data_IF_743265698414
#
_entry.id   IF_743265698414
#
_cell.length_a   1.000
_cell.length_b   1.000
_cell.length_c   1.000
_cell.angle_alpha   90.00
_cell.angle_beta   90.00
_cell.angle_gamma   90.00
#
_symmetry.space_group_name_H-M   'P 1'
#
loop_
_entity.id
_entity.type
_entity.pdbx_description
1 polymer ?
#
# COMPACT_ATOMS: atom_id res chain seq x y z
N UNK A 1 44.47 8.38 -12.39
CA UNK A 1 44.65 7.81 -13.69
C UNK A 1 45.45 8.46 -14.45
N UNK A 2 46.05 9.75 -13.89
CA UNK A 2 47.29 10.02 -14.92
C UNK A 2 48.86 9.89 -15.28
N UNK A 3 49.28 9.42 -13.82
CA UNK A 3 50.90 8.79 -13.89
C UNK A 3 50.86 7.58 -14.51
N UNK A 4 49.62 6.45 -14.57
CA UNK A 4 49.83 5.28 -15.29
C UNK A 4 49.70 5.47 -16.97
N UNK A 5 48.97 6.44 -17.39
CA UNK A 5 48.84 6.71 -18.61
C UNK A 5 50.52 7.51 -19.13
N UNK A 6 50.41 8.09 -18.16
CA UNK A 6 51.70 8.87 -18.63
C UNK A 6 53.54 8.11 -18.50
N UNK A 7 53.14 7.15 -18.00
CA UNK A 7 54.19 5.59 -18.07
C UNK A 7 53.73 4.75 -19.31
N UNK A 8 53.01 4.54 -18.97
CA UNK A 8 52.28 3.83 -20.62
C UNK A 8 53.00 4.69 -22.13
N UNK A 9 52.95 5.91 -22.02
CA UNK A 9 53.37 7.33 -23.33
C UNK A 9 54.94 6.89 -23.19
N UNK A 10 55.32 7.07 -22.16
CA UNK A 10 56.75 7.22 -22.23
C UNK A 10 57.16 5.60 -22.37
N UNK A 11 56.97 4.66 -22.11
CA UNK A 11 57.26 2.66 -22.23
C UNK A 11 56.88 2.95 -23.86
N UNK A 12 56.15 3.25 -24.67
CA UNK A 12 55.96 3.34 -25.91
C UNK A 12 56.93 3.93 -26.52
N UNK A 13 57.12 5.37 -26.22
CA UNK A 13 58.10 6.19 -27.13
C UNK A 13 59.36 5.25 -26.58
N UNK A 14 60.08 5.15 -25.44
CA UNK A 14 61.32 4.03 -25.17
C UNK A 14 60.96 2.68 -26.85
N UNK A 15 60.07 1.69 -26.43
CA UNK A 15 59.90 0.90 -27.47
C UNK A 15 60.26 1.45 -29.05
N UNK A 16 59.95 2.56 -29.27
CA UNK A 16 60.14 3.08 -30.74
C UNK A 16 61.53 3.46 -31.29
N UNK A 17 61.93 4.07 -30.09
CA UNK A 17 63.55 4.12 -29.94
C UNK A 17 64.05 3.25 -30.33
N UNK A 18 64.08 2.14 -29.58
CA UNK A 18 64.61 1.17 -29.65
C UNK A 18 64.40 0.25 -31.00
N UNK A 19 63.24 0.43 -31.33
CA UNK A 19 63.21 -0.48 -32.53
C UNK A 19 63.97 0.54 -33.73
N UNK A 20 63.98 1.68 -33.52
CA UNK A 20 64.68 2.39 -35.01
C UNK A 20 66.15 2.21 -34.91
N UNK A 21 66.93 2.43 -33.49
CA UNK A 21 68.08 1.92 -33.59
C UNK A 21 68.06 0.40 -33.69
N UNK A 22 67.54 -0.78 -33.57
CA UNK A 22 67.65 -1.90 -34.26
C UNK A 22 67.78 -1.35 -36.00
N UNK A 23 66.56 -1.01 -36.62
CA UNK A 23 66.66 -0.36 -37.79
C UNK A 23 67.86 0.17 -38.30
N UNK A 24 68.07 0.94 -37.62
CA UNK A 24 69.55 1.76 -38.04
C UNK A 24 71.12 0.83 -38.27
N UNK A 25 71.03 0.04 -37.15
CA UNK A 25 72.17 -0.43 -37.04
C UNK A 25 72.12 -1.94 -38.15
N UNK A 26 71.00 -2.48 -38.49
CA UNK A 26 70.88 -3.59 -39.15
C UNK A 26 71.20 -2.77 -40.84
N UNK A 27 70.77 -1.60 -41.07
CA UNK A 27 70.86 -1.00 -41.98
C UNK A 27 72.19 -0.68 -42.32
N UNK A 28 73.35 -0.47 -41.27
CA UNK A 28 74.40 -0.11 -41.40
C UNK A 28 75.82 -1.47 -41.74
N UNK A 29 74.91 -2.45 -41.20
CA UNK A 29 75.78 -3.65 -41.06
C UNK A 29 75.63 -4.34 -42.67
N UNK A 30 73.94 -3.64 -42.91
CA UNK A 30 73.72 -4.23 -44.55
C UNK A 30 75.15 -3.72 -45.59
N UNK A 31 74.74 -2.40 -45.46
CA UNK A 31 76.47 -1.74 -45.87
C UNK A 31 77.58 -2.11 -45.99
N UNK A 32 77.86 -1.89 -44.65
CA UNK A 32 79.52 -2.50 -44.61
C UNK A 32 79.70 -4.16 -45.67
N UNK A 33 78.54 -4.43 -45.73
CA UNK A 33 78.78 -5.41 -46.98
C UNK A 33 77.88 -5.13 -48.38
N UNK A 34 79.14 -5.38 -49.22
CA UNK A 34 79.44 -4.72 -50.78
C UNK A 34 77.88 -5.32 -51.09
N UNK A 35 76.78 -4.75 -52.33
CA UNK A 35 76.23 -4.82 -53.08
C UNK A 35 76.48 -5.87 -54.22
N UNK A 36 76.37 -7.06 -53.81
CA UNK A 36 75.74 -8.20 -54.91
C UNK A 36 75.01 -8.83 -54.20
N UNK A 37 73.95 -8.87 -55.03
CA UNK A 37 72.78 -9.93 -55.15
C UNK A 37 73.52 -10.97 -53.45
N UNK A 38 72.70 -11.24 -52.51
CA UNK A 38 72.45 -11.89 -51.52
C UNK A 38 73.90 -13.25 -51.39
N UNK A 39 75.01 -13.32 -51.31
CA UNK A 39 76.10 -13.98 -51.19
C UNK A 39 76.50 -13.34 -50.22
N UNK A 40 75.93 -13.57 -49.18
CA UNK A 40 76.45 -13.68 -47.56
C UNK A 40 77.70 -14.16 -47.26
N UNK A 41 79.15 -13.52 -47.27
CA UNK A 41 80.24 -14.78 -47.17
C UNK A 41 80.61 -14.44 -45.77
N UNK A 42 80.72 -15.09 -45.25
CA UNK A 42 80.33 -15.22 -43.52
C UNK A 42 82.25 -16.18 -43.40
N UNK A 43 82.81 -15.49 -44.08
CA UNK A 43 84.87 -16.43 -43.96
C UNK A 43 85.26 -15.13 -43.30
N UNK A 44 85.86 -14.82 -41.98
CA UNK A 44 86.59 -14.25 -41.01
C UNK A 44 85.78 -13.09 -40.49
N UNK A 45 84.36 -13.43 -40.36
CA UNK A 45 83.96 -12.05 -39.70
C UNK A 45 82.75 -12.97 -38.20
N UNK A 46 82.95 -13.61 -38.30
CA UNK A 46 82.05 -14.40 -36.71
C UNK A 46 82.00 -13.83 -35.60
N UNK A 47 83.23 -12.62 -34.87
CA UNK A 47 83.16 -12.41 -33.60
C UNK A 47 82.16 -11.22 -33.97
N UNK A 48 82.30 -10.50 -35.40
CA UNK A 48 81.11 -9.39 -35.68
C UNK A 48 79.69 -9.95 -35.49
N UNK A 49 79.36 -10.76 -36.22
CA UNK A 49 78.10 -11.67 -35.83
C UNK A 49 77.77 -12.19 -34.71
N UNK A 50 78.72 -12.83 -34.00
CA UNK A 50 78.31 -13.03 -33.01
C UNK A 50 77.53 -12.21 -31.95
N UNK A 51 78.49 -10.73 -32.42
CA UNK A 51 78.68 -9.89 -31.11
C UNK A 51 77.27 -9.11 -31.19
N UNK A 52 76.86 -9.03 -32.73
CA UNK A 52 75.42 -9.18 -33.43
C UNK A 52 74.48 -9.66 -33.30
N UNK A 53 74.30 -10.58 -33.05
CA UNK A 53 73.56 -12.08 -33.13
C UNK A 53 73.00 -11.68 -30.93
N UNK A 54 74.06 -11.38 -30.53
CA UNK A 54 74.12 -11.49 -28.72
C UNK A 54 73.33 -10.20 -28.77
N UNK A 55 73.71 -9.01 -29.27
CA UNK A 55 72.91 -7.79 -29.08
C UNK A 55 71.77 -7.68 -29.74
N UNK A 56 71.15 -8.53 -30.40
CA UNK A 56 69.84 -8.51 -31.00
C UNK A 56 69.27 -9.59 -30.28
N UNK A 57 69.88 -10.75 -29.45
CA UNK A 57 69.25 -11.44 -28.76
C UNK A 57 68.89 -10.46 -27.08
N UNK A 58 69.52 -10.00 -26.44
CA UNK A 58 69.64 -8.93 -25.60
C UNK A 58 68.35 -7.53 -25.92
N UNK A 59 68.65 -7.31 -26.92
CA UNK A 59 67.09 -6.19 -27.29
C UNK A 59 66.23 -6.67 -27.33
N UNK A 60 65.87 -8.35 -28.36
CA UNK A 60 64.69 -8.83 -27.81
C UNK A 60 64.01 -8.99 -26.68
N UNK A 61 65.42 -9.74 -25.80
CA UNK A 61 64.86 -10.16 -24.11
C UNK A 61 64.01 -8.68 -23.81
N UNK A 62 64.79 -7.82 -23.85
CA UNK A 62 64.78 -6.51 -23.23
C UNK A 62 63.28 -6.12 -23.81
N UNK A 63 62.82 -5.85 -25.56
CA UNK A 63 61.27 -5.64 -25.94
C UNK A 63 60.13 -6.96 -24.83
N UNK A 64 61.00 -8.06 -24.89
CA UNK A 64 60.38 -8.95 -24.32
C UNK A 64 59.14 -8.58 -23.06
N UNK A 65 60.51 -8.78 -22.16
CA UNK A 65 60.09 -8.18 -20.49
C UNK A 65 59.55 -6.77 -20.84
N UNK A 66 60.02 -5.63 -21.57
CA UNK A 66 58.44 -4.61 -21.73
C UNK A 66 57.45 -4.83 -22.36
N UNK A 67 56.92 -5.56 -23.19
CA UNK A 67 55.93 -6.15 -23.18
C UNK A 67 55.10 -6.87 -22.18
N UNK A 68 56.06 -7.35 -21.51
CA UNK A 68 55.14 -8.17 -20.51
C UNK A 68 54.85 -7.17 -19.57
N UNK A 69 55.41 -6.35 -18.63
CA UNK A 69 55.30 -4.89 -18.43
C UNK A 69 54.12 -4.44 -18.58
N UNK A 70 54.03 -3.73 -19.92
CA UNK A 70 52.57 -3.60 -20.49
C UNK A 70 51.24 -3.60 -20.32
N UNK A 71 51.78 -5.37 -20.43
CA UNK A 71 50.78 -6.25 -20.35
C UNK A 71 49.92 -6.24 -18.91
N UNK A 72 50.95 -6.80 -18.26
CA UNK A 72 50.42 -6.19 -16.39
C UNK A 72 49.54 -4.57 -16.69
N UNK A 73 50.29 -3.57 -16.95
CA UNK A 73 49.78 -2.39 -16.87
C UNK A 73 48.51 -1.84 -17.43
N UNK A 74 48.19 -3.21 -18.23
CA UNK A 74 46.75 -2.66 -18.99
C UNK A 74 46.16 -3.71 -18.19
N UNK A 75 46.12 -5.11 -17.93
CA UNK A 75 45.65 -5.74 -16.95
C UNK A 75 44.81 -5.05 -16.06
N UNK A 76 45.78 -4.19 -15.26
CA UNK A 76 45.65 -3.70 -13.99
C UNK A 76 44.62 -2.64 -14.03
N UNK A 77 44.77 -2.02 -15.42
CA UNK A 77 44.08 -0.79 -15.57
C UNK A 77 42.62 -1.30 -15.95
N UNK A 78 42.41 -2.49 -16.65
CA UNK A 78 41.04 -3.14 -17.17
C UNK A 78 40.19 -3.85 -15.28
N UNK A 79 41.22 -4.19 -14.32
CA UNK A 79 40.80 -4.27 -13.46
C UNK A 79 39.99 -3.52 -12.91
N UNK A 80 41.01 -2.31 -12.57
CA UNK A 80 40.23 -1.01 -12.08
C UNK A 80 39.09 -0.36 -12.79
N UNK A 81 39.10 -0.21 -13.93
CA UNK A 81 37.97 -0.16 -14.50
C UNK A 81 37.06 -0.98 -14.26
N UNK A 82 36.64 -2.08 -14.32
CA UNK A 82 36.05 -3.13 -14.37
C UNK A 82 35.13 -2.67 -12.99
N UNK A 83 35.93 -2.46 -11.38
CA UNK A 83 35.79 -2.17 -10.36
C UNK A 83 34.77 -0.96 -10.32
N UNK A 84 35.28 0.13 -11.11
CA UNK A 84 34.77 0.98 -10.82
C UNK A 84 33.46 1.04 -11.50
N UNK A 85 33.33 0.55 -12.82
CA UNK A 85 31.76 0.05 -13.53
C UNK A 85 31.18 -0.81 -12.45
N UNK A 86 31.81 -2.03 -11.89
CA UNK A 86 30.36 -2.53 -10.71
C UNK A 86 30.41 -1.57 -9.49
N UNK A 87 31.07 -0.77 -9.60
CA UNK A 87 30.46 0.07 -8.22
C UNK A 87 29.74 1.00 -8.70
N UNK A 88 29.66 1.80 -9.83
CA UNK A 88 29.11 2.44 -10.59
C UNK A 88 27.13 1.64 -11.00
N UNK A 89 27.38 0.73 -10.94
CA UNK A 89 26.64 -0.58 -11.35
C UNK A 89 25.73 -1.11 -10.25
N UNK A 90 26.30 -0.58 -8.94
CA UNK A 90 25.83 -0.78 -7.47
C UNK A 90 24.99 0.31 -7.20
N UNK A 91 25.89 1.38 -7.50
CA UNK A 91 25.00 2.26 -6.65
C UNK A 91 24.30 2.99 -7.44
N UNK A 92 24.08 2.27 -8.98
CA UNK A 92 23.11 2.78 -9.81
C UNK A 92 21.11 2.27 -9.18
N UNK A 93 21.72 0.46 -9.20
CA UNK A 93 20.89 -0.16 -8.76
C UNK A 93 20.03 0.34 -7.34
N UNK A 94 21.09 0.52 -6.15
CA UNK A 94 20.65 0.97 -5.02
C UNK A 94 19.78 2.44 -4.85
N UNK A 95 20.12 3.12 -5.95
CA UNK A 95 19.09 4.71 -6.28
C UNK A 95 17.78 4.34 -7.16
N UNK A 96 17.69 3.11 -7.67
CA UNK A 96 16.81 2.52 -8.71
C UNK A 96 15.77 2.30 -7.79
N UNK A 97 15.96 1.06 -6.74
CA UNK A 97 15.18 0.23 -5.98
C UNK A 97 14.86 1.80 -4.52
N UNK A 98 15.19 2.91 -4.56
CA UNK A 98 14.89 3.91 -3.28
C UNK A 98 13.92 4.94 -4.40
N UNK A 99 14.08 5.03 -5.68
CA UNK A 99 12.98 5.28 -6.69
C UNK A 99 11.35 4.83 -6.78
N UNK A 100 11.93 3.48 -6.69
CA UNK A 100 10.62 2.66 -6.58
C UNK A 100 10.16 2.66 -5.36
N UNK A 101 10.76 2.66 -4.31
CA UNK A 101 10.45 2.78 -2.99
C UNK A 101 9.31 3.88 -2.44
N UNK A 102 10.31 5.14 -3.47
CA UNK A 102 9.77 6.95 -3.11
C UNK A 102 8.04 6.54 -4.09
N UNK A 103 8.21 5.81 -5.20
CA UNK A 103 6.70 5.99 -5.92
C UNK A 103 5.76 4.98 -5.10
N UNK A 104 6.16 3.89 -4.82
CA UNK A 104 5.38 2.89 -3.32
C UNK A 104 4.89 3.74 -2.71
N UNK A 105 5.89 4.55 -1.81
CA UNK A 105 5.24 5.59 -0.51
C UNK A 105 4.29 6.54 -0.54
N UNK A 106 4.85 7.36 -1.89
CA UNK A 106 3.61 8.19 -2.78
C UNK A 106 2.04 7.66 -2.54
N UNK A 107 1.81 6.67 -3.18
CA UNK A 107 0.84 6.08 -3.38
C UNK A 107 -0.04 5.67 -2.19
N UNK A 108 1.08 5.17 -1.21
CA UNK A 108 0.67 4.38 0.09
C UNK A 108 -0.07 6.12 0.82
N UNK A 109 0.56 6.57 1.18
CA UNK A 109 0.24 7.94 1.46
C UNK A 109 -0.83 8.52 1.34
N UNK A 110 -1.04 8.68 -0.35
CA UNK A 110 -2.59 9.19 -1.01
C UNK A 110 -3.38 7.97 -0.70
N UNK A 111 -3.43 6.59 -0.69
CA UNK A 111 -4.47 5.06 -0.35
C UNK A 111 -4.55 5.70 1.17
N UNK A 112 -3.45 5.86 2.25
CA UNK A 112 -3.98 6.28 3.50
C UNK A 112 -5.05 7.47 4.07
N UNK A 113 -4.73 8.96 3.10
CA UNK A 113 -5.46 9.69 2.99
C UNK A 113 -6.84 9.63 2.55
N UNK A 114 -7.04 9.26 1.54
CA UNK A 114 -8.20 8.61 0.89
C UNK A 114 -9.12 7.35 1.48
N UNK A 115 -8.17 6.31 2.22
CA UNK A 115 -9.10 5.67 3.36
C UNK A 115 -9.61 6.47 4.55
N UNK A 116 -8.85 7.76 5.00
CA UNK A 116 -9.12 8.36 6.18
C UNK A 116 -10.70 9.18 6.08
N UNK A 117 -10.67 9.75 4.68
CA UNK A 117 -12.02 10.36 3.68
C UNK A 117 -13.26 9.33 3.89
N UNK A 118 -13.10 8.20 3.64
CA UNK A 118 -13.90 7.65 3.64
C UNK A 118 -14.52 6.69 5.07
N UNK A 119 -13.32 6.76 5.74
CA UNK A 119 -13.77 6.47 7.40
C UNK A 119 -14.18 7.60 8.10
N UNK A 120 -13.93 8.81 7.45
CA UNK A 120 -14.94 10.29 8.23
C UNK A 120 -16.19 9.97 8.32
N UNK A 121 -16.04 10.11 6.55
CA UNK A 121 -17.89 10.06 5.91
C UNK A 121 -18.54 9.34 6.84
N UNK A 122 -17.94 7.65 7.08
CA UNK A 122 -18.75 6.71 7.32
C UNK A 122 -19.18 6.77 8.65
N UNK A 123 -18.16 7.73 9.58
CA UNK A 123 -18.46 7.34 10.90
C UNK A 123 -19.98 8.33 11.39
N UNK A 124 -19.50 9.74 10.79
CA UNK A 124 -21.02 10.67 10.50
C UNK A 124 -22.23 10.57 10.18
N UNK A 125 -22.19 9.47 9.22
CA UNK A 125 -23.47 8.87 8.78
C UNK A 125 -23.74 8.02 9.93
N UNK A 126 -23.21 7.17 10.38
CA UNK A 126 -23.13 5.79 11.46
C UNK A 126 -23.91 7.07 12.60
N UNK A 127 -22.94 7.79 13.27
CA UNK A 127 -23.59 8.62 14.20
C UNK A 127 -25.12 9.43 14.18
N UNK A 128 -25.39 9.64 12.81
CA UNK A 128 -26.42 10.46 12.78
C UNK A 128 -27.88 9.56 12.35
N UNK A 129 -27.23 8.52 11.62
CA UNK A 129 -28.54 7.81 11.04
C UNK A 129 -27.82 6.07 10.74
N UNK A 130 -28.11 5.58 12.03
CA UNK A 130 -27.03 4.02 12.70
C UNK A 130 -28.15 3.37 11.83
N UNK A 131 -29.60 3.39 11.58
CA UNK A 131 -30.62 2.42 11.66
C UNK A 131 -30.34 2.57 9.72
N UNK A 132 -29.78 3.26 9.02
CA UNK A 132 -29.28 3.13 7.36
C UNK A 132 -28.01 2.08 6.88
N UNK A 133 -28.13 1.49 5.57
CA UNK A 133 -26.82 0.51 6.05
C UNK A 133 -25.74 1.31 5.54
N UNK A 134 -25.35 2.19 6.33
CA UNK A 134 -24.25 2.75 6.08
C UNK A 134 -22.73 2.05 5.37
N UNK A 135 -22.09 2.50 4.55
CA UNK A 135 -20.41 1.66 3.71
C UNK A 135 -19.72 2.46 4.40
N UNK A 136 -18.48 1.66 4.32
CA UNK A 136 -17.49 1.77 4.25
C UNK A 136 -16.82 1.26 3.28
N UNK A 137 -15.86 1.92 2.28
CA UNK A 137 -15.12 1.18 1.40
C UNK A 137 -13.67 1.28 1.41
N UNK A 138 -13.30 -0.16 1.00
CA UNK A 138 -11.71 -0.72 0.87
C UNK A 138 -11.04 -0.04 -0.07
N UNK A 139 -9.69 0.76 0.29
CA UNK A 139 -8.89 0.92 -1.28
C UNK A 139 -8.23 -0.33 -1.04
N UNK A 140 -8.45 -1.20 -2.32
CA UNK A 140 -7.03 -2.24 -2.43
C UNK A 140 -5.56 -1.42 -2.67
N UNK A 141 -4.75 -1.28 -2.10
CA UNK A 141 -3.49 -0.81 -2.31
C UNK A 141 -2.51 -1.76 -1.98
N UNK A 142 -1.82 -2.17 -3.54
CA UNK A 142 -0.82 -3.55 -3.28
C UNK A 142 0.16 -2.80 -3.32
N UNK A 143 0.81 -1.67 -3.41
CA UNK A 143 1.84 -1.08 -2.78
C UNK A 143 2.69 -1.23 -1.23
N UNK A 144 1.59 -1.90 -0.24
CA UNK A 144 2.17 -2.16 0.86
C UNK A 144 2.81 -3.50 0.78
N UNK A 145 2.35 -4.40 0.06
CA UNK A 145 2.56 -5.48 0.10
C UNK A 145 4.12 -5.77 -1.10
N UNK A 146 3.83 -4.73 -1.83
CA UNK A 146 5.35 -4.72 -2.45
C UNK A 146 6.32 -4.03 -1.86
N UNK A 147 5.68 -3.25 -1.50
CA UNK A 147 7.49 -2.44 -0.47
C UNK A 147 7.84 -3.24 0.60
N UNK A 148 7.13 -4.41 1.34
CA UNK A 148 7.57 -5.04 1.96
C UNK A 148 8.43 -6.13 1.54
N UNK A 149 7.96 -6.71 -0.11
CA UNK A 149 8.71 -7.90 -0.17
C UNK A 149 9.88 -7.10 -0.99
N UNK A 150 10.23 -5.71 -0.97
CA UNK A 150 11.81 -5.11 -1.77
C UNK A 150 12.31 -6.27 -0.56
N UNK A 151 13.14 -6.66 -1.09
CA UNK A 151 15.17 -6.31 -0.87
C UNK A 151 15.34 -5.49 0.44
N UNK A 152 15.10 -5.69 1.95
CA UNK A 152 15.09 -4.67 2.64
C UNK A 152 17.10 -4.61 2.91
N UNK A 153 17.65 -5.43 2.54
CA UNK A 153 19.32 -5.38 2.65
C UNK A 153 19.12 -4.31 1.96
N UNK A 154 19.05 -4.56 0.50
CA UNK A 154 19.31 -3.25 -0.65
C UNK A 154 19.15 -2.04 0.01
N UNK A 155 17.59 -1.74 0.33
CA UNK A 155 16.99 -0.08 1.07
C UNK A 155 17.84 -0.24 2.01
N UNK A 156 18.02 -1.03 2.78
CA UNK A 156 18.66 -0.48 4.00
C UNK A 156 19.99 -0.05 3.64
N UNK A 157 21.05 -0.13 2.69
CA UNK A 157 22.15 0.17 1.96
C UNK A 157 22.11 1.25 1.08
N UNK A 158 20.77 1.61 0.55
CA UNK A 158 20.98 2.67 -0.30
C UNK A 158 20.66 3.55 0.99
N UNK A 159 19.89 3.61 1.82
CA UNK A 159 19.75 4.53 2.84
C UNK A 159 20.95 4.65 3.45
N UNK A 160 21.68 3.98 3.68
CA UNK A 160 23.19 3.93 4.25
C UNK A 160 23.88 4.47 3.54
N UNK A 161 23.98 4.86 2.36
CA UNK A 161 25.22 5.05 1.37
C UNK A 161 24.82 6.15 1.05
N UNK A 162 23.37 6.70 0.93
CA UNK A 162 23.01 8.28 0.94
C UNK A 162 22.98 9.33 1.61
N UNK A 163 22.29 8.45 2.72
CA UNK A 163 22.20 9.39 4.16
C UNK A 163 23.43 8.94 5.43
N UNK A 164 24.39 8.51 4.64
CA UNK A 164 25.91 8.44 5.41
C UNK A 164 25.93 9.56 6.59
N UNK A 165 25.82 11.03 5.83
CA UNK A 165 26.31 11.84 6.79
C UNK A 165 24.63 12.33 7.79
N UNK A 166 23.86 11.88 7.66
CA UNK A 166 22.55 12.13 8.53
C UNK A 166 22.72 10.84 9.86
N UNK A 167 22.45 11.83 11.46
CA UNK A 167 22.77 10.62 12.38
C UNK A 167 21.73 9.79 12.46
N UNK A 168 20.58 10.14 12.10
CA UNK A 168 19.23 9.12 12.39
C UNK A 168 18.66 8.24 10.96
N UNK A 169 19.87 7.97 10.01
CA UNK A 169 20.18 7.15 9.32
C UNK A 169 19.02 5.79 9.45
N UNK A 170 19.68 5.32 10.38
CA UNK A 170 19.18 3.99 10.73
C UNK A 170 17.75 3.89 11.54
N UNK A 171 17.73 4.97 12.10
CA UNK A 171 16.41 5.16 12.95
C UNK A 171 15.02 5.35 11.49
N UNK A 172 15.47 6.02 10.43
CA UNK A 172 14.63 6.55 8.97
C UNK A 172 14.34 5.08 8.47
N UNK A 173 15.47 4.14 8.33
CA UNK A 173 15.23 2.83 7.98
C UNK A 173 14.29 2.15 8.66
N UNK A 174 13.73 1.88 10.14
CA UNK A 174 13.68 1.14 10.99
C UNK A 174 12.18 1.50 10.77
N UNK A 175 11.96 3.15 10.83
CA UNK A 175 10.49 3.74 10.93
C UNK A 175 9.74 3.83 9.80
N UNK A 176 10.16 3.31 8.49
CA UNK A 176 10.07 3.29 7.66
C UNK A 176 9.54 1.65 7.12
N UNK A 177 9.64 0.65 7.54
CA UNK A 177 9.44 -0.27 7.94
C UNK A 177 8.13 -0.55 8.83
N UNK A 178 8.86 0.00 9.91
CA UNK A 178 7.15 0.04 10.94
C UNK A 178 6.02 0.64 10.67
N UNK A 179 5.88 1.66 10.07
CA UNK A 179 4.81 2.62 9.24
C UNK A 179 4.34 2.10 8.78
N UNK A 180 5.09 1.34 7.59
CA UNK A 180 4.53 0.27 6.46
C UNK A 180 3.55 -1.22 6.84
N UNK A 181 4.51 -1.33 7.76
CA UNK A 181 3.88 -2.35 8.63
C UNK A 181 2.57 -2.23 9.00
N UNK A 182 2.85 -1.25 9.85
CA UNK A 182 1.76 -0.79 10.98
C UNK A 182 0.08 -0.24 10.29
N UNK A 183 0.88 0.49 9.15
CA UNK A 183 -0.32 0.74 8.37
C UNK A 183 -1.32 -0.33 7.55
N UNK A 184 -0.34 -1.51 6.80
CA UNK A 184 -1.15 -2.69 6.36
C UNK A 184 -1.93 -3.45 7.38
N UNK A 185 -1.51 -3.79 8.90
CA UNK A 185 -2.01 -4.39 9.76
C UNK A 185 -3.12 -3.46 9.85
N UNK A 186 -3.02 -2.18 10.10
CA UNK A 186 -4.13 -1.29 10.57
C UNK A 186 -5.45 -1.52 9.34
N UNK A 187 -5.05 -1.13 8.37
CA UNK A 187 -6.31 -1.66 7.07
C UNK A 187 -7.18 -3.23 6.83
N UNK A 188 -5.72 -4.19 7.12
CA UNK A 188 -6.61 -5.14 7.31
C UNK A 188 -7.72 -5.75 8.90
N UNK A 189 -7.11 -5.04 9.26
CA UNK A 189 -8.04 -5.23 10.84
C UNK A 189 -9.02 -4.37 10.79
N UNK A 190 -8.91 -3.21 10.04
CA UNK A 190 -10.41 -2.18 9.86
C UNK A 190 -11.19 -2.90 9.03
N UNK A 191 -10.60 -3.98 8.05
CA UNK A 191 -11.51 -4.48 7.11
C UNK A 191 -12.54 -5.62 7.99
N UNK A 192 -11.42 -6.57 8.70
CA UNK A 192 -12.29 -7.08 9.73
C UNK A 192 -13.27 -6.64 10.52
N UNK A 193 -12.63 -5.88 11.04
CA UNK A 193 -14.25 -4.80 12.20
C UNK A 193 -14.82 -4.82 11.34
N UNK A 194 -14.94 -3.85 10.19
CA UNK A 194 -16.26 -3.64 9.34
C UNK A 194 -16.81 -4.95 8.46
N UNK A 195 -16.15 -5.94 8.55
CA UNK A 195 -17.41 -6.93 7.35
C UNK A 195 -17.93 -8.14 8.83
N UNK A 196 -17.31 -7.74 10.10
CA UNK A 196 -18.35 -8.28 11.20
C UNK A 196 -19.19 -6.83 11.32
N UNK A 197 -18.84 -6.14 11.55
CA UNK A 197 -20.39 -5.10 11.87
C UNK A 197 -21.54 -5.59 11.16
N UNK A 198 -21.06 -5.36 9.77
CA UNK A 198 -21.59 -4.92 8.82
C UNK A 198 -22.53 -6.91 8.86
N UNK A 199 -22.40 -7.92 8.92
CA UNK A 199 -23.02 -8.75 8.52
C UNK A 199 -23.28 -8.70 10.05
N UNK A 200 -23.57 -8.40 11.23
CA UNK A 200 -24.13 -8.22 12.20
C UNK A 200 -25.33 -7.53 12.28
N UNK A 201 -25.05 -6.30 11.43
CA UNK A 201 -25.88 -5.31 11.31
C UNK A 201 -27.16 -5.67 10.14
N UNK A 202 -26.62 -6.57 9.00
CA UNK A 202 -27.51 -7.44 8.20
C UNK A 202 -28.31 -8.43 8.97
N UNK A 203 -28.00 -9.29 9.97
CA UNK A 203 -28.83 -10.12 10.48
C UNK A 203 -29.60 -9.60 11.81
N UNK A 204 -29.57 -8.42 11.85
CA UNK A 204 -29.89 -8.05 12.98
C UNK A 204 -31.63 -7.55 12.59
N UNK A 205 -31.29 -6.40 11.42
CA UNK A 205 -32.12 -5.85 10.31
C UNK A 205 -32.82 -6.91 9.86
N UNK A 206 -32.62 -8.37 9.30
CA UNK A 206 -33.20 -9.38 8.83
C UNK A 206 -34.51 -10.14 10.35
N UNK A 207 -33.58 -10.16 11.54
CA UNK A 207 -34.35 -10.01 12.57
C UNK A 207 -35.66 -9.10 13.04
N UNK A 208 -35.50 -8.01 12.66
CA UNK A 208 -36.74 -6.86 12.86
C UNK A 208 -37.25 -6.70 11.64
N UNK A 209 -36.98 -7.59 10.18
CA UNK A 209 -38.23 -7.85 9.44
C UNK A 209 -38.56 -8.85 9.61
N UNK A 210 -38.36 -9.85 10.49
CA UNK A 210 -39.23 -11.11 10.41
C UNK A 210 -40.53 -10.68 11.97
N UNK A 211 -39.48 -9.85 12.75
CA UNK A 211 -40.76 -9.50 13.92
C UNK A 211 -41.82 -8.36 13.59
N UNK A 212 -41.72 -8.12 12.27
CA UNK A 212 -42.71 -6.76 12.14
C UNK A 212 -43.54 -7.88 10.78
N UNK A 213 -43.48 -8.74 10.12
CA UNK A 213 -44.46 -9.81 9.64
C UNK A 213 -44.75 -10.77 10.93
N UNK A 214 -44.37 -10.79 11.44
CA UNK A 214 -45.08 -11.47 12.93
C UNK A 214 -45.80 -10.58 13.55
N UNK A 215 -45.82 -9.19 13.68
CA UNK A 215 -46.17 -8.05 14.07
C UNK A 215 -47.51 -7.83 12.98
N UNK A 216 -47.52 -7.51 11.96
CA UNK A 216 -48.23 -7.88 11.10
C UNK A 216 -49.41 -8.78 11.41
N UNK A 217 -49.10 -9.98 11.02
CA UNK A 217 -50.26 -11.21 11.12
C UNK A 217 -50.83 -11.56 12.54
N UNK A 218 -50.46 -10.75 14.28
CA UNK A 218 -50.99 -10.68 15.21
C UNK A 218 -52.31 -9.62 14.70
N UNK A 219 -51.48 -8.19 13.84
CA UNK A 219 -53.13 -7.34 14.15
C UNK A 219 -54.00 -7.74 13.05
N UNK A 220 -53.60 -8.39 11.78
CA UNK A 220 -54.66 -9.10 11.22
C UNK A 220 -55.49 -10.46 11.81
N UNK A 221 -54.65 -11.14 12.64
CA UNK A 221 -55.58 -12.30 13.48
C UNK A 221 -56.31 -11.19 14.39
N UNK A 222 -56.17 -10.67 15.22
CA UNK A 222 -56.94 -9.36 15.73
C UNK A 222 -58.12 -9.01 15.52
N UNK A 223 -57.77 -8.43 13.81
CA UNK A 223 -59.38 -7.28 13.59
C UNK A 223 -60.49 -8.85 12.78
N UNK A 224 -59.45 -9.91 12.53
CA UNK A 224 -60.28 -10.71 12.23
C UNK A 224 -61.11 -11.28 13.20
N UNK A 225 -61.12 -11.25 14.90
CA UNK A 225 -61.49 -12.06 15.63
C UNK A 225 -62.41 -11.39 16.11
N UNK A 226 -61.95 -9.39 15.71
CA UNK A 226 -63.12 -8.43 16.22
C UNK A 226 -64.19 -8.63 15.33
N UNK A 227 -64.07 -8.68 14.09
CA UNK A 227 -65.14 -9.17 13.03
C UNK A 227 -65.96 -10.33 13.35
N UNK A 228 -65.46 -11.25 13.69
CA UNK A 228 -65.94 -12.46 14.23
C UNK A 228 -67.08 -11.92 14.60
N UNK A 229 -66.25 -11.38 16.05
CA UNK A 229 -67.06 -11.34 17.35
C UNK A 229 -68.38 -10.11 17.02
N UNK A 230 -67.92 -8.90 16.30
CA UNK A 230 -68.69 -8.12 15.89
C UNK A 230 -68.89 -7.54 14.38
N UNK A 231 -69.47 -7.65 13.55
CA UNK A 231 -69.72 -8.20 12.16
C UNK A 231 -69.44 -6.58 11.72
N UNK A 232 -70.88 -5.92 12.02
CA UNK A 232 -71.47 -4.95 11.24
C UNK A 232 -70.34 -3.48 11.94
N UNK A 233 -69.80 -3.66 13.37
CA UNK A 233 -69.47 -2.52 14.35
C UNK A 233 -67.98 -2.90 14.82
N UNK A 234 -67.36 -3.63 14.11
CA UNK A 234 -65.90 -4.07 14.67
C UNK A 234 -65.09 -2.92 14.75
N UNK A 235 -64.91 -2.07 13.66
CA UNK A 235 -64.11 -0.87 13.39
C UNK A 235 -64.56 0.30 14.16
N UNK A 236 -65.23 0.24 15.04
CA UNK A 236 -66.00 1.44 16.31
C UNK A 236 -64.79 1.01 17.63
N UNK A 237 -64.54 -0.34 17.60
CA UNK A 237 -63.93 -0.75 19.14
C UNK A 237 -62.13 0.13 18.92
N UNK A 238 -62.19 0.27 20.00
CA UNK A 238 -60.89 1.35 20.22
C UNK A 238 -59.25 0.50 19.86
N UNK A 239 -59.60 -0.50 20.31
CA UNK A 239 -58.53 -1.27 19.81
C UNK A 239 -58.37 -2.23 18.63
N UNK A 240 -59.40 -2.29 17.89
CA UNK A 240 -59.42 -2.77 16.24
C UNK A 240 -59.32 -1.49 16.03
N UNK A 241 -59.58 -0.20 15.66
CA UNK A 241 -59.04 0.96 15.37
C UNK A 241 -57.91 1.65 15.40
N UNK A 242 -57.69 1.61 16.55
CA UNK A 242 -55.85 1.66 16.48
C UNK A 242 -54.93 0.26 15.89
N UNK A 243 -55.20 -0.64 15.73
CA UNK A 243 -54.59 -1.58 14.99
C UNK A 243 -54.69 -1.26 13.55
N UNK A 244 -55.65 -1.24 13.05
CA UNK A 244 -55.88 -1.23 11.29
C UNK A 244 -55.52 -0.15 11.11
N UNK A 245 -55.66 0.95 12.11
CA UNK A 245 -54.63 2.67 12.09
C UNK A 245 -52.87 2.53 11.78
N UNK A 246 -52.65 1.66 12.40
CA UNK A 246 -51.40 1.33 12.43
C UNK A 246 -50.58 0.36 11.54
N UNK A 247 -51.94 -0.31 11.01
CA UNK A 247 -51.13 -1.21 9.78
C UNK A 247 -51.30 -0.27 8.94
N UNK A 248 -52.09 0.48 8.73
CA UNK A 248 -52.35 1.18 7.44
C UNK A 248 -50.87 2.13 7.38
N UNK A 249 -50.55 2.90 8.35
CA UNK A 249 -49.59 4.06 8.52
C UNK A 249 -47.95 3.30 8.33
N UNK A 250 -48.27 1.65 8.76
CA UNK A 250 -46.59 1.11 8.15
C UNK A 250 -46.76 1.06 6.77
N UNK A 251 -47.88 0.50 6.39
CA UNK A 251 -47.92 0.53 4.89
C UNK A 251 -47.48 1.65 4.06
N UNK A 252 -47.94 2.63 4.13
CA UNK A 252 -48.36 4.02 3.97
C UNK A 252 -46.66 4.48 3.85
N UNK A 253 -46.02 3.85 4.51
CA UNK A 253 -44.05 4.79 4.86
C UNK A 253 -44.11 3.29 3.94
N UNK A 254 -44.14 1.99 4.11
CA UNK A 254 -43.25 0.62 3.32
C UNK A 254 -43.53 1.84 1.66
N UNK A 255 -44.74 2.38 1.22
CA UNK A 255 -44.77 2.23 -0.56
C UNK A 255 -44.29 4.03 -0.49
N UNK A 256 -43.92 4.56 0.36
CA UNK A 256 -43.22 5.89 0.58
C UNK A 256 -41.71 5.94 0.03
N UNK A 257 -41.29 4.55 1.31
CA UNK A 257 -39.43 4.21 0.73
C UNK A 257 -40.11 3.31 -0.65
N UNK A 258 -40.41 2.79 -1.17
CA UNK A 258 -41.08 2.18 -2.46
C UNK A 258 -41.38 3.17 -3.68
N UNK A 259 -41.88 3.85 -3.51
CA UNK A 259 -42.06 5.19 -4.20
C UNK A 259 -40.64 6.37 -4.50
N UNK A 260 -39.99 6.52 -3.37
CA UNK A 260 -38.72 7.42 -3.86
C UNK A 260 -37.26 6.13 -3.71
N UNK A 261 -37.31 5.28 -4.39
CA UNK A 261 -36.18 4.23 -4.36
C UNK A 261 -35.74 4.00 -2.81
N UNK A 262 -35.63 4.19 -1.69
CA UNK A 262 -34.93 4.41 -0.26
C UNK A 262 -35.43 3.48 0.38
N UNK A 263 -34.29 3.08 1.55
CA UNK A 263 -33.96 1.87 2.05
C UNK A 263 -34.84 2.11 3.55
N UNK A 264 -35.78 1.49 3.79
CA UNK A 264 -36.32 1.33 5.11
C UNK A 264 -35.74 2.02 6.15
N UNK A 265 -36.34 2.93 6.75
CA UNK A 265 -35.41 3.64 7.97
C UNK A 265 -36.34 2.79 9.72
N UNK A 266 -35.51 2.00 9.87
CA UNK A 266 -35.93 1.86 11.51
C UNK A 266 -36.38 2.84 12.41
N UNK A 267 -35.69 4.05 12.34
CA UNK A 267 -35.73 5.08 13.26
C UNK A 267 -37.20 5.50 12.50
N UNK A 268 -37.14 5.53 12.00
CA UNK A 268 -38.52 6.73 10.99
C UNK A 268 -39.58 5.44 11.61
N UNK A 269 -39.88 4.93 11.60
CA UNK A 269 -40.97 3.50 12.53
C UNK A 269 -40.63 3.68 13.61
N UNK A 270 -39.65 3.37 14.22
CA UNK A 270 -39.78 3.41 15.70
C UNK A 270 -40.49 4.52 16.78
N UNK A 271 -39.58 5.70 15.81
CA UNK A 271 -40.04 7.27 16.77
C UNK A 271 -41.53 7.84 16.12
N UNK A 272 -42.00 7.39 14.67
CA UNK A 272 -42.99 8.12 14.22
C UNK A 272 -44.33 7.10 14.44
N UNK A 273 -44.29 5.66 14.04
CA UNK A 273 -45.27 4.91 14.07
C UNK A 273 -45.08 3.93 15.39
N UNK A 274 -44.37 3.43 15.80
CA UNK A 274 -44.49 1.99 17.10
C UNK A 274 -44.54 3.25 18.40
N UNK A 275 -43.83 4.49 18.48
CA UNK A 275 -43.85 5.57 19.73
C UNK A 275 -45.53 5.63 19.79
N UNK A 276 -45.82 6.15 19.05
CA UNK A 276 -47.43 6.53 18.31
C UNK A 276 -48.42 5.57 19.22
N UNK A 277 -48.42 4.44 18.37
CA UNK A 277 -49.02 3.26 18.67
C UNK A 277 -49.18 3.09 20.18
N UNK A 278 -47.80 2.95 21.35
CA UNK A 278 -47.48 2.88 21.71
C UNK A 278 -48.03 3.89 23.08
N UNK A 279 -48.16 4.97 22.67
CA UNK A 279 -49.19 6.35 23.47
C UNK A 279 -50.41 6.06 23.76
N UNK A 280 -50.91 5.71 22.15
CA UNK A 280 -52.63 5.63 22.19
C UNK A 280 -53.10 3.73 22.95
N UNK A 281 -52.17 3.38 23.12
CA UNK A 281 -52.61 1.67 23.88
C UNK A 281 -52.14 2.08 25.24
N UNK A 282 -51.22 2.65 25.72
CA UNK A 282 -51.35 3.34 27.21
C UNK A 282 -52.76 4.06 27.56
N UNK A 283 -52.71 4.94 26.88
CA UNK A 283 -54.01 5.65 27.01
C UNK A 283 -55.39 4.76 27.14
N UNK A 284 -55.68 3.65 26.19
CA UNK A 284 -56.76 2.73 26.48
C UNK A 284 -56.64 1.77 27.84
N UNK A 285 -55.05 1.26 27.65
CA UNK A 285 -54.93 0.59 28.97
C UNK A 285 -55.10 1.16 30.26
N UNK A 286 -55.07 2.51 30.49
CA UNK A 286 -55.68 3.18 31.78
C UNK A 286 -57.30 3.12 31.54
N UNK A 287 -57.77 3.22 30.29
CA UNK A 287 -59.40 4.01 30.57
C UNK A 287 -59.96 2.60 30.33
N UNK A 288 -59.75 1.45 29.45
CA UNK A 288 -60.73 0.74 29.08
C UNK A 288 -60.41 -1.11 29.62
N UNK A 289 -58.99 -0.82 29.42
CA UNK A 289 -57.72 -1.91 29.61
C UNK A 289 -57.30 -2.96 28.46
N UNK A 290 -56.94 -3.83 28.77
CA UNK A 290 -57.08 -4.94 27.43
C UNK A 290 -58.25 -5.57 27.28
N UNK A 291 -58.08 -5.58 25.77
CA UNK A 291 -59.01 -6.65 25.78
C UNK A 291 -59.30 -8.47 25.57
N UNK A 292 -59.90 -9.42 25.25
CA UNK A 292 -59.84 -10.50 24.90
C UNK A 292 -58.98 -11.02 23.81
N UNK A 293 -58.69 -10.38 22.57
CA UNK A 293 -58.40 -10.21 21.26
C UNK A 293 -57.00 -10.12 21.34
N UNK A 294 -56.28 -9.85 22.46
CA UNK A 294 -54.39 -9.90 22.14
C UNK A 294 -53.96 -8.33 22.59
N UNK A 295 -54.74 -7.97 22.32
CA UNK A 295 -54.01 -5.93 22.47
C UNK A 295 -52.96 -5.97 23.33
N UNK A 296 -52.77 -6.77 24.75
CA UNK A 296 -51.63 -7.21 25.68
C UNK A 296 -50.69 -7.39 24.60
N UNK A 297 -50.72 -8.78 24.04
CA UNK A 297 -49.50 -9.18 23.31
C UNK A 297 -48.88 -8.48 22.24
N UNK A 298 -49.75 -7.88 21.61
CA UNK A 298 -49.66 -6.67 20.36
C UNK A 298 -48.55 -5.51 21.05
N UNK A 299 -49.63 -4.76 21.63
CA UNK A 299 -48.53 -3.87 22.92
C UNK A 299 -47.15 -4.22 23.41
N UNK A 300 -47.23 -5.36 24.26
CA UNK A 300 -46.00 -6.00 24.39
C UNK A 300 -44.94 -6.11 23.51
N UNK A 301 -45.17 -6.99 22.40
CA UNK A 301 -44.57 -6.92 20.82
C UNK A 301 -44.01 -5.51 20.41
N UNK A 302 -44.71 -4.62 20.25
CA UNK A 302 -44.37 -3.50 19.32
C UNK A 302 -43.28 -2.73 20.58
N UNK A 303 -43.60 -2.94 21.82
CA UNK A 303 -42.22 -2.34 22.93
C UNK A 303 -40.99 -2.80 22.76
N UNK A 304 -41.48 -4.48 22.22
CA UNK A 304 -39.76 -4.99 22.68
C UNK A 304 -39.07 -4.96 21.14
N UNK A 305 -39.82 -5.04 20.06
CA UNK A 305 -39.29 -4.48 18.87
C UNK A 305 -38.40 -3.03 18.78
N UNK A 306 -39.39 -1.92 19.55
CA UNK A 306 -38.64 -0.57 19.94
C UNK A 306 -37.26 -0.58 20.07
N UNK A 307 -37.23 -1.77 21.48
CA UNK A 307 -36.33 -2.03 22.16
C UNK A 307 -34.74 -2.36 21.37
N UNK A 308 -35.60 -3.14 20.58
CA UNK A 308 -34.38 -4.01 19.77
C UNK A 308 -33.84 -2.97 18.49
N UNK A 309 -34.78 -2.44 17.72
CA UNK A 309 -34.13 -1.19 17.30
C UNK A 309 -33.16 -0.35 17.94
N UNK A 310 -33.66 0.22 19.04
CA UNK A 310 -32.81 1.08 20.02
C UNK A 310 -31.15 0.41 19.93
N UNK A 311 -31.11 -0.59 20.75
CA UNK A 311 -30.17 -1.56 20.97
C UNK A 311 -29.10 -2.21 19.65
N UNK A 312 -29.67 -1.63 18.50
CA UNK A 312 -29.08 -1.94 17.00
C UNK A 312 -28.52 -0.75 16.73
N UNK A 313 -29.39 0.41 17.07
CA UNK A 313 -28.86 2.03 16.89
C UNK A 313 -27.34 2.10 17.87
N UNK A 314 -27.36 1.87 18.93
CA UNK A 314 -26.50 1.87 20.56
C UNK A 314 -25.64 1.42 19.43
N UNK A 315 -25.76 0.22 19.06
CA UNK A 315 -24.05 -0.77 18.88
C UNK A 315 -23.53 -0.27 17.48
N UNK A 316 -24.31 0.24 16.77
CA UNK A 316 -23.77 0.59 15.67
C UNK A 316 -22.88 2.42 16.18
N UNK A 317 -23.70 3.22 16.74
CA UNK A 317 -23.14 4.38 17.47
C UNK A 317 -21.94 4.27 17.97
N UNK A 318 -21.97 2.82 18.82
CA UNK A 318 -20.77 2.97 19.48
C UNK A 318 -19.57 2.26 18.71
N UNK A 319 -19.78 1.15 17.52
CA UNK A 319 -19.10 1.11 16.60
C UNK A 319 -18.12 2.33 15.80
N UNK A 320 -18.91 3.03 15.69
CA UNK A 320 -18.50 4.41 15.14
C UNK A 320 -18.04 5.23 15.29
N UNK A 321 -17.95 5.42 17.01
CA UNK A 321 -17.07 6.16 17.79
C UNK A 321 -15.81 5.33 17.66
N UNK A 322 -15.79 4.31 18.01
CA UNK A 322 -14.19 3.43 17.62
C UNK A 322 -13.88 3.71 16.11
N UNK A 323 -14.43 3.75 15.08
CA UNK A 323 -14.50 4.36 14.05
C UNK A 323 -13.25 5.86 13.93
N UNK A 324 -14.10 6.53 14.93
CA UNK A 324 -13.71 7.86 14.43
C UNK A 324 -12.42 7.69 15.67
N UNK A 325 -12.50 7.68 16.70
CA UNK A 325 -10.82 6.86 17.55
C UNK A 325 -10.09 6.77 16.83
N UNK A 326 -10.06 5.51 15.58
CA UNK A 326 -9.27 4.90 14.89
C UNK A 326 -9.03 5.93 13.66
N UNK A 327 -9.94 6.76 12.92
CA UNK A 327 -9.48 7.73 12.38
C UNK A 327 -8.24 8.85 12.66
N UNK A 328 -9.16 9.51 13.74
CA UNK A 328 -8.19 10.53 14.64
C UNK A 328 -6.76 9.91 14.82
N UNK A 329 -6.80 8.66 15.35
CA UNK A 329 -4.88 8.19 15.60
C UNK A 329 -4.12 7.74 14.77
N UNK A 330 -4.70 7.54 13.56
CA UNK A 330 -3.68 6.95 12.56
C UNK A 330 -4.01 7.15 11.15
N UNK A 331 -5.06 7.99 10.96
CA UNK A 331 -6.14 8.56 9.19
C UNK A 331 -6.16 9.69 8.95
N UNK A 332 -6.50 10.56 9.77
CA UNK A 332 -6.78 12.08 9.84
C UNK A 332 -5.21 12.53 9.19
N UNK A 333 -5.47 13.77 8.01
CA UNK A 333 -4.17 14.06 7.64
C UNK A 333 -3.37 15.10 8.72
N UNK A 334 -3.70 15.26 9.98
CA UNK A 334 -2.81 15.71 11.04
C UNK A 334 -2.07 14.61 11.80
N UNK A 335 -2.24 13.40 11.53
CA UNK A 335 -1.46 12.24 12.43
C UNK A 335 -0.33 12.07 12.34
N UNK A 336 0.13 11.78 13.24
CA UNK A 336 2.04 11.63 14.22
C UNK A 336 2.44 10.84 12.67
N UNK A 337 1.66 9.52 12.49
CA UNK A 337 1.98 8.19 11.78
C UNK A 337 2.73 8.47 10.67
N UNK A 338 1.19 9.47 10.06
CA UNK A 338 1.45 9.55 8.45
C UNK A 338 2.11 10.60 8.15
N UNK A 339 2.26 12.08 9.83
CA UNK A 339 3.44 13.00 8.99
C UNK A 339 4.71 12.40 9.09
N UNK A 340 5.31 11.23 10.40
CA UNK A 340 6.40 10.63 10.36
C UNK A 340 6.70 10.15 8.58
N UNK A 341 5.69 9.42 8.16
CA UNK A 341 5.85 8.20 6.75
C UNK A 341 6.01 9.65 5.79
N UNK A 342 5.41 10.64 6.06
CA UNK A 342 5.69 11.77 4.66
C UNK A 342 7.07 12.03 4.72
N UNK A 343 7.66 12.90 5.94
CA UNK A 343 8.83 13.25 6.31
C UNK A 343 10.26 12.34 5.97
N UNK A 344 10.08 10.56 6.21
CA UNK A 344 10.16 9.46 5.68
C UNK A 344 10.99 9.39 3.86
N UNK A 345 9.36 10.04 3.43
CA UNK A 345 9.20 9.83 1.75
C UNK A 345 10.01 11.25 1.74
N UNK A 346 10.05 12.60 1.84
CA UNK A 346 10.70 13.52 1.57
C UNK A 346 12.13 13.04 1.59
N UNK A 347 12.73 12.53 3.03
CA UNK A 347 14.15 12.41 2.90
C UNK A 347 14.82 11.76 1.45
N UNK A 348 14.02 10.38 1.26
CA UNK A 348 13.97 9.28 0.13
C UNK A 348 13.85 10.48 -1.42
N UNK A 349 13.07 11.24 -1.02
CA UNK A 349 12.98 12.15 -2.43
C UNK A 349 14.32 12.81 -2.06
N UNK A 350 14.57 13.67 -1.55
CA UNK A 350 15.96 14.22 -2.10
C UNK A 350 17.01 13.26 -2.61
N UNK A 351 16.81 12.14 -2.03
CA UNK A 351 17.91 11.47 -2.88
C UNK A 351 18.19 11.33 -3.76
N UNK A 352 16.72 10.92 -4.14
CA UNK A 352 16.21 10.22 -5.85
C UNK A 352 15.84 11.77 -6.93
N UNK A 353 15.91 12.73 -6.44
CA UNK A 353 15.74 14.21 -7.19
C UNK A 353 17.72 14.48 -7.51
#
# INVERSE_FOLDING_TARGET
MTKIKVFKNILIVFTTIIFLIIIWISFDLINETSPKQIEIDFANKSDIISGYGTLIGGVLSFLSILFVILSLLEQRQQILRNEELVRTENQKELLDKLKLLNTFLKSMIDGIIEQGTVMEKYYLEEQTQPSKMNRMYFLVNRNFARAVEMDSLSIYNGIKFYLKDDPDWEKTFLNLFTLIDFYKEGIEELRAKYTSQINYKVEEQRKIGSAFLKLMNMCASMIDDYKIANPDNYMSLPWAKLVNQFTGEYYEYLQECEDNDEATDFRVISNDILIEFLRVSMEFRNTIGYDIFGSRNIVSFVADLRKQINEIEIHCKYYAKDIEEQYNSYFSPENDSLDKLKKIKIKIETIVT
#
